data_IF_026555951946
#
_entry.id   IF_026555951946
#
_cell.length_a   1.000
_cell.length_b   1.000
_cell.length_c   1.000
_cell.angle_alpha   90.00
_cell.angle_beta   90.00
_cell.angle_gamma   90.00
#
_symmetry.space_group_name_H-M   'P 1'
#
loop_
_entity.id
_entity.type
_entity.pdbx_description
1 polymer ?
#
# COMPACT_ATOMS: atom_id res chain seq x y z
N UNK A 1 61.86 29.50 -38.71
CA UNK A 1 60.70 30.33 -37.71
C UNK A 1 59.21 30.20 -38.49
N UNK A 2 58.29 30.41 -37.75
CA UNK A 2 57.16 30.41 -37.81
C UNK A 2 56.39 29.00 -38.01
N UNK A 3 55.65 28.31 -37.13
CA UNK A 3 54.14 28.25 -36.12
C UNK A 3 53.27 28.08 -37.39
N UNK A 4 52.56 26.73 -36.65
CA UNK A 4 52.03 26.05 -35.89
C UNK A 4 50.20 26.76 -36.55
N UNK A 5 49.42 25.59 -36.58
CA UNK A 5 47.74 25.50 -35.89
C UNK A 5 47.07 24.55 -36.50
N UNK A 6 46.66 23.89 -35.01
CA UNK A 6 45.97 22.17 -34.47
C UNK A 6 44.43 22.31 -35.02
N UNK A 7 43.85 21.21 -35.28
CA UNK A 7 42.44 21.39 -35.42
C UNK A 7 41.73 20.00 -35.33
N UNK A 8 41.77 19.30 -33.96
CA UNK A 8 40.71 18.59 -33.28
C UNK A 8 39.35 18.50 -33.14
N UNK A 9 38.83 17.54 -34.21
CA UNK A 9 37.42 17.65 -34.44
C UNK A 9 36.58 16.43 -33.23
N UNK A 10 35.93 16.91 -32.20
CA UNK A 10 35.33 15.95 -31.62
C UNK A 10 33.90 15.70 -31.79
N UNK A 11 33.68 14.59 -31.70
CA UNK A 11 32.08 14.54 -32.36
C UNK A 11 31.26 14.31 -30.60
N UNK A 12 30.25 15.49 -30.48
CA UNK A 12 29.31 15.55 -28.71
C UNK A 12 28.50 14.64 -29.63
N UNK A 13 28.56 13.51 -28.17
CA UNK A 13 27.43 12.56 -28.68
C UNK A 13 26.02 13.09 -28.08
N UNK A 14 24.72 13.44 -28.57
CA UNK A 14 23.74 13.71 -28.13
C UNK A 14 22.96 12.60 -26.97
N UNK A 15 23.26 12.44 -25.83
CA UNK A 15 21.95 11.75 -25.13
C UNK A 15 20.93 12.61 -24.96
N UNK A 16 19.60 11.78 -25.49
CA UNK A 16 18.40 12.24 -25.41
C UNK A 16 17.69 11.76 -24.08
N UNK A 17 18.26 12.10 -22.71
CA UNK A 17 17.73 11.73 -21.64
C UNK A 17 16.24 11.66 -21.97
N UNK A 18 15.34 10.79 -21.63
CA UNK A 18 13.83 11.10 -21.73
C UNK A 18 12.90 11.49 -20.34
N UNK A 19 12.85 12.50 -20.05
CA UNK A 19 12.51 12.93 -18.98
C UNK A 19 11.16 12.36 -18.49
N UNK A 20 11.05 11.07 -17.37
CA UNK A 20 9.83 10.64 -16.57
C UNK A 20 9.42 11.29 -15.72
N UNK A 21 8.20 11.92 -16.29
CA UNK A 21 7.41 12.66 -15.42
C UNK A 21 6.92 11.97 -14.52
N UNK A 22 6.93 11.98 -12.95
CA UNK A 22 6.25 11.48 -12.30
C UNK A 22 4.91 12.08 -11.45
N UNK A 23 3.80 11.23 -11.83
CA UNK A 23 2.26 12.41 -11.60
C UNK A 23 2.48 12.47 -9.82
N UNK A 24 1.39 13.46 -9.55
CA UNK A 24 1.45 13.82 -7.93
C UNK A 24 1.15 12.93 -7.34
N UNK A 25 1.55 12.77 -6.11
CA UNK A 25 1.11 11.54 -4.82
C UNK A 25 -0.52 11.79 -4.68
N UNK A 26 -1.56 11.15 -5.21
CA UNK A 26 -2.93 11.82 -4.83
C UNK A 26 -2.73 11.71 -3.21
N UNK A 27 -3.74 12.47 -2.61
CA UNK A 27 -3.97 12.09 -1.10
C UNK A 27 -4.65 11.08 -0.65
N UNK A 28 -4.55 10.69 0.71
CA UNK A 28 -5.00 9.91 1.42
C UNK A 28 -6.65 9.63 1.43
N UNK A 29 -7.10 9.01 0.95
CA UNK A 29 -8.54 9.18 0.19
C UNK A 29 -9.34 7.93 1.06
N UNK A 30 -8.91 6.71 1.48
CA UNK A 30 -9.91 5.68 1.69
C UNK A 30 -8.90 4.39 2.50
N UNK A 31 -9.17 3.70 3.36
CA UNK A 31 -8.38 2.51 4.19
C UNK A 31 -9.59 1.93 4.26
N UNK A 32 -9.61 0.28 3.53
CA UNK A 32 -10.83 -0.39 4.18
C UNK A 32 -10.32 -2.21 4.19
N UNK A 33 -10.71 -2.72 5.22
CA UNK A 33 -10.42 -3.74 5.80
C UNK A 33 -11.00 -4.77 4.37
N UNK A 34 -10.62 -5.52 3.80
CA UNK A 34 -11.33 -5.63 2.79
C UNK A 34 -11.01 -7.35 3.19
N UNK A 35 -10.68 -8.03 3.75
CA UNK A 35 -10.91 -9.40 3.95
C UNK A 35 -9.95 -10.10 5.27
N UNK A 36 -10.93 -11.32 6.03
CA UNK A 36 -9.59 -12.14 7.18
C UNK A 36 -9.67 -13.48 6.50
N UNK A 37 -8.01 -14.08 6.84
CA UNK A 37 -7.94 -14.77 6.25
C UNK A 37 -7.62 -16.18 7.37
N UNK A 38 -7.80 -17.37 7.63
CA UNK A 38 -7.72 -18.23 8.64
C UNK A 38 -7.65 -19.77 8.05
N UNK A 39 -7.14 -20.91 9.13
CA UNK A 39 -7.48 -22.18 9.02
C UNK A 39 -8.91 -22.40 8.84
N UNK A 40 -9.77 -21.44 9.93
CA UNK A 40 -10.93 -22.15 10.35
C UNK A 40 -12.25 -21.67 9.61
N UNK A 41 -11.78 -20.72 9.02
CA UNK A 41 -12.92 -19.96 7.74
C UNK A 41 -12.28 -19.71 6.70
N UNK A 42 -10.93 -20.44 6.03
CA UNK A 42 -10.82 -19.49 4.87
C UNK A 42 -10.33 -18.15 4.08
N UNK A 43 -11.19 -17.77 3.44
CA UNK A 43 -11.27 -16.61 3.20
C UNK A 43 -12.76 -16.04 3.20
N UNK A 44 -12.87 -14.75 4.37
CA UNK A 44 -13.55 -14.32 4.38
C UNK A 44 -13.73 -12.58 4.03
N UNK A 45 -14.65 -12.28 3.17
CA UNK A 45 -15.04 -11.06 2.36
C UNK A 45 -15.37 -9.73 3.74
N UNK A 46 -14.76 -9.33 4.14
CA UNK A 46 -15.55 -8.18 5.32
C UNK A 46 -15.39 -6.59 4.86
N UNK A 47 -15.17 -6.03 3.42
CA UNK A 47 -15.48 -4.93 2.17
C UNK A 47 -16.75 -4.52 2.62
N UNK A 48 -17.94 -5.04 3.23
CA UNK A 48 -19.42 -3.89 3.20
C UNK A 48 -19.16 -3.47 4.65
N UNK A 49 -17.87 -2.70 5.55
CA UNK A 49 -17.40 -2.54 6.48
C UNK A 49 -18.30 -2.31 7.82
N UNK A 50 -18.88 -3.55 7.58
CA UNK A 50 -18.96 -4.55 9.00
C UNK A 50 -18.03 -4.05 10.29
N UNK A 51 -18.99 -4.07 11.47
CA UNK A 51 -17.92 -3.95 12.56
C UNK A 51 -17.21 -5.42 12.94
N UNK A 52 -17.65 -6.54 12.57
CA UNK A 52 -17.10 -7.97 13.37
C UNK A 52 -17.36 -8.92 12.06
N UNK A 53 -16.73 -9.81 12.25
CA UNK A 53 -16.54 -11.17 11.20
C UNK A 53 -17.46 -11.90 11.40
N UNK A 54 -18.11 -12.68 10.66
CA UNK A 54 -19.50 -13.58 10.37
C UNK A 54 -18.83 -14.72 11.17
N UNK A 55 -17.91 -14.84 10.64
CA UNK A 55 -17.22 -16.69 11.35
C UNK A 55 -16.34 -16.20 12.08
N UNK A 56 -15.70 -17.20 12.96
CA UNK A 56 -14.43 -17.43 14.04
C UNK A 56 -13.70 -17.91 13.57
N UNK A 57 -12.65 -16.74 13.60
CA UNK A 57 -11.15 -17.23 12.74
C UNK A 57 -10.64 -17.27 14.47
N UNK A 58 -10.01 -19.23 13.97
CA UNK A 58 -9.25 -19.35 15.07
C UNK A 58 -7.51 -19.81 14.26
N UNK A 59 -6.79 -19.79 15.17
CA UNK A 59 -5.69 -20.69 15.23
C UNK A 59 -4.57 -20.00 14.72
N UNK A 60 -3.56 -20.18 14.45
CA UNK A 60 -2.20 -19.58 13.83
C UNK A 60 -2.41 -18.93 12.75
N UNK A 61 -1.73 -17.72 12.39
CA UNK A 61 -1.31 -16.95 11.30
C UNK A 61 -2.73 -16.66 10.36
N UNK A 62 -3.44 -16.01 11.73
CA UNK A 62 -4.68 -15.23 10.90
C UNK A 62 -4.49 -13.61 9.65
N UNK A 63 -4.29 -13.85 8.83
CA UNK A 63 -4.21 -12.48 7.79
C UNK A 63 -5.31 -11.80 7.82
N UNK A 64 -4.89 -10.57 8.00
CA UNK A 64 -6.04 -9.29 7.02
C UNK A 64 -5.44 -8.57 6.55
N UNK A 65 -6.47 -8.56 5.53
CA UNK A 65 -5.99 -7.69 4.19
C UNK A 65 -6.29 -6.16 4.59
N UNK A 66 -5.43 -5.30 4.08
CA UNK A 66 -6.30 -3.86 4.31
C UNK A 66 -5.60 -3.04 2.92
N UNK A 67 -6.42 -2.68 2.28
CA UNK A 67 -6.34 -1.69 1.34
C UNK A 67 -6.76 0.14 1.64
N UNK A 68 -5.61 0.55 1.03
CA UNK A 68 -5.36 2.18 1.03
C UNK A 68 -5.74 2.81 -0.21
N UNK A 69 -6.24 3.47 -0.73
CA UNK A 69 -6.33 4.15 -1.48
C UNK A 69 -5.59 5.89 -1.51
N UNK A 70 -4.52 6.36 -2.14
CA UNK A 70 -3.45 7.44 -1.75
C UNK A 70 -2.78 6.90 -1.24
N UNK A 71 -2.15 8.47 -0.87
CA UNK A 71 -0.73 8.05 -0.08
C UNK A 71 -0.93 8.09 0.91
N UNK A 72 -1.21 7.31 2.40
CA UNK A 72 -0.84 7.43 3.97
C UNK A 72 0.68 7.55 3.95
N UNK A 73 1.25 7.93 5.46
CA UNK A 73 2.41 7.99 5.59
C UNK A 73 2.67 7.14 6.38
N UNK A 74 2.90 6.43 7.68
CA UNK A 74 3.09 5.41 8.56
C UNK A 74 1.94 4.88 9.23
N UNK A 75 1.67 3.88 9.03
CA UNK A 75 0.12 3.27 9.67
C UNK A 75 0.55 3.22 10.87
N UNK A 76 -0.47 3.41 11.77
CA UNK A 76 -0.88 2.38 13.19
C UNK A 76 -1.90 1.82 13.19
N UNK A 77 -1.13 0.47 13.48
CA UNK A 77 -1.88 -0.66 13.18
C UNK A 77 -1.97 -1.45 14.84
N UNK A 78 -3.12 -2.11 15.21
CA UNK A 78 -3.33 -2.90 16.13
C UNK A 78 -4.46 -4.11 16.35
N UNK A 79 -4.05 -4.85 17.74
CA UNK A 79 -5.18 -6.08 17.59
C UNK A 79 -4.92 -5.97 19.11
N UNK A 80 -6.30 -5.09 19.88
CA UNK A 80 -6.59 -5.01 21.20
C UNK A 80 -5.57 -4.11 22.00
N UNK A 81 -5.60 -2.98 20.84
CA UNK A 81 -4.21 -2.21 21.42
C UNK A 81 -2.59 -2.31 21.41
N UNK A 82 -2.55 -3.82 20.89
CA UNK A 82 -1.46 -4.28 20.83
C UNK A 82 -0.66 -3.61 19.23
N UNK A 83 0.62 -3.15 18.89
CA UNK A 83 1.02 -2.71 17.61
C UNK A 83 0.97 -4.17 16.65
N UNK A 84 1.05 -4.05 16.12
CA UNK A 84 1.26 -5.52 14.97
C UNK A 84 1.97 -4.79 13.46
N UNK A 85 2.65 -5.15 13.20
CA UNK A 85 3.70 -5.32 12.09
C UNK A 85 2.67 -6.18 10.76
N UNK A 86 3.41 -5.32 9.75
CA UNK A 86 2.63 -6.08 8.34
C UNK A 86 3.45 -5.73 7.34
N UNK A 87 3.19 -6.50 6.04
CA UNK A 87 3.78 -5.63 5.02
C UNK A 87 3.30 -5.75 3.67
N UNK A 88 3.52 -4.81 2.67
CA UNK A 88 2.71 -3.73 2.18
C UNK A 88 3.39 -3.99 0.56
N UNK A 89 2.26 -4.02 -0.65
CA UNK A 89 2.41 -3.98 -1.76
C UNK A 89 1.89 -2.65 -2.53
N UNK A 90 2.26 -2.08 -3.54
CA UNK A 90 1.93 -1.24 -4.39
C UNK A 90 0.65 -1.56 -5.18
N UNK A 91 -0.36 -1.03 -5.12
CA UNK A 91 -1.85 -1.13 -5.96
C UNK A 91 -1.63 -0.13 -6.96
N UNK A 92 -1.65 -0.67 -8.45
CA UNK A 92 -2.10 0.36 -9.52
C UNK A 92 -3.60 -0.26 -10.16
N UNK A 93 -4.16 1.42 -10.82
CA UNK A 93 -5.41 1.57 -11.16
C UNK A 93 -5.40 0.94 -12.71
N UNK A 94 -5.67 -0.29 -12.77
CA UNK A 94 -6.15 -0.81 -14.58
C UNK A 94 -7.45 -0.12 -14.86
N UNK A 95 -8.24 1.07 -14.50
CA UNK A 95 -9.80 0.86 -14.88
C UNK A 95 -10.43 0.29 -14.47
N UNK A 96 -10.48 -0.94 -14.33
CA UNK A 96 -11.72 -1.42 -13.78
C UNK A 96 -11.14 -2.31 -12.38
N UNK A 97 -10.06 -2.37 -11.72
CA UNK A 97 -9.74 -2.86 -10.51
C UNK A 97 -8.56 -2.40 -10.11
N UNK A 98 -7.94 -2.96 -9.03
CA UNK A 98 -6.35 -2.99 -8.43
C UNK A 98 -6.35 -4.04 -8.49
N UNK A 99 -5.01 -3.76 -9.38
CA UNK A 99 -4.24 -4.62 -9.90
C UNK A 99 -2.71 -4.83 -9.06
N UNK A 100 -1.88 -5.74 -9.26
CA UNK A 100 -0.34 -5.39 -8.89
C UNK A 100 0.55 -4.36 -10.17
N UNK A 101 1.30 -4.16 -9.16
CA UNK A 101 1.88 -2.85 -9.64
C UNK A 101 3.23 -3.88 -11.42
N UNK A 102 2.75 -5.40 -10.97
CA UNK A 102 3.98 -5.63 -11.86
C UNK A 102 4.45 -5.80 -13.41
N UNK A 103 3.49 -4.92 -13.94
CA UNK A 103 3.89 -4.61 -15.63
C UNK A 103 3.66 -3.22 -15.85
N UNK A 104 3.90 -2.38 -15.11
CA UNK A 104 4.03 -1.25 -14.81
C UNK A 104 2.85 -0.42 -14.79
N UNK A 105 2.74 0.70 -14.42
CA UNK A 105 1.51 1.90 -13.44
C UNK A 105 2.07 3.06 -12.54
N UNK A 106 0.95 3.63 -12.84
CA UNK A 106 1.17 4.44 -11.67
C UNK A 106 0.74 3.69 -10.38
N UNK A 107 1.39 4.02 -8.93
CA UNK A 107 0.56 3.35 -7.83
C UNK A 107 -0.48 4.33 -7.53
N UNK A 108 -1.77 3.53 -6.88
CA UNK A 108 -2.64 4.58 -6.85
C UNK A 108 -2.66 3.69 -5.02
N UNK A 109 -1.76 3.63 -4.28
CA UNK A 109 -2.21 3.34 -2.86
C UNK A 109 -1.67 2.09 -2.60
N UNK A 110 -1.75 1.33 -1.18
CA UNK A 110 -1.57 0.03 -0.91
C UNK A 110 -2.07 -0.96 -0.64
N UNK A 111 -1.37 -2.29 -0.79
CA UNK A 111 -2.41 -3.45 -0.05
C UNK A 111 -1.66 -3.56 1.21
N UNK A 112 -2.00 -3.91 2.08
CA UNK A 112 -1.65 -4.57 3.30
C UNK A 112 -1.50 -5.74 3.86
N UNK A 113 -0.88 -6.30 4.23
CA UNK A 113 -0.76 -7.82 4.56
C UNK A 113 -0.49 -7.68 5.80
N UNK A 114 -1.52 -8.19 7.24
CA UNK A 114 -0.94 -8.28 8.32
C UNK A 114 -1.37 -9.58 8.97
N UNK A 115 -0.36 -10.19 9.44
CA UNK A 115 -0.12 -11.95 10.40
C UNK A 115 -0.32 -11.24 11.43
N UNK A 116 -1.48 -12.34 12.17
CA UNK A 116 -1.83 -12.11 13.68
C UNK A 116 -0.40 -13.05 14.48
N UNK A 117 0.07 -13.88 13.84
CA UNK A 117 0.81 -14.70 14.53
C UNK A 117 -0.12 -15.70 15.12
N UNK A 118 0.21 -15.88 16.27
CA UNK A 118 -0.67 -16.51 17.58
C UNK A 118 -1.68 -16.26 18.38
N UNK A 119 -2.14 -14.62 17.96
CA UNK A 119 -2.99 -13.86 18.46
C UNK A 119 -3.99 -14.46 17.86
N UNK A 120 -5.47 -14.63 19.01
CA UNK A 120 -6.70 -15.51 18.17
C UNK A 120 -7.87 -13.62 18.67
N UNK A 121 -8.51 -13.42 18.04
CA UNK A 121 -9.51 -12.73 18.57
C UNK A 121 -9.41 -11.15 18.62
N UNK A 122 -10.03 -10.09 18.49
CA UNK A 122 -10.60 -9.02 19.04
C UNK A 122 -10.06 -8.04 18.06
N UNK A 123 -10.28 -6.65 18.48
CA UNK A 123 -10.54 -5.28 17.59
C UNK A 123 -8.55 -4.96 16.74
N UNK A 124 -8.90 -5.26 15.65
CA UNK A 124 -8.09 -5.46 14.61
C UNK A 124 -8.15 -3.84 14.00
N UNK A 125 -7.45 -3.00 14.74
CA UNK A 125 -7.76 -1.55 14.19
C UNK A 125 -6.52 -0.94 13.10
N UNK A 126 -6.74 -0.62 12.21
CA UNK A 126 -5.99 0.60 11.30
C UNK A 126 -6.31 2.13 11.26
N UNK A 127 -5.21 2.86 10.88
CA UNK A 127 -5.35 4.04 10.56
C UNK A 127 -4.09 4.76 9.91
N UNK A 128 -4.09 5.82 9.15
CA UNK A 128 -2.97 6.11 8.65
C UNK A 128 -3.77 7.45 8.14
N UNK A 129 -2.65 8.61 8.42
CA UNK A 129 -2.75 10.10 7.77
C UNK A 129 -1.61 10.33 6.74
N UNK A 130 -2.72 10.98 5.72
CA UNK A 130 -2.37 11.57 4.53
C UNK A 130 -1.10 12.41 4.40
N UNK A 131 -0.08 12.05 3.80
CA UNK A 131 1.18 12.69 3.37
C UNK A 131 0.90 13.77 2.81
N UNK A 132 -0.23 14.06 1.88
CA UNK A 132 -0.69 15.27 0.74
C UNK A 132 -1.61 16.14 1.83
N UNK A 133 -1.56 17.39 1.81
CA UNK A 133 -2.23 18.35 2.64
C UNK A 133 -4.01 18.08 2.51
N UNK A 134 -4.56 18.07 3.30
CA UNK A 134 -4.54 18.34 4.55
C UNK A 134 -3.95 17.50 5.40
N UNK A 135 -3.45 16.61 5.47
CA UNK A 135 -3.16 15.72 6.14
C UNK A 135 -3.79 14.83 7.34
N UNK A 136 -5.24 15.04 6.32
CA UNK A 136 -6.13 14.15 7.22
C UNK A 136 -6.05 12.58 7.63
N UNK A 137 -6.41 12.39 8.83
CA UNK A 137 -6.19 10.85 8.97
C UNK A 137 -7.69 9.85 8.93
N UNK A 138 -7.29 8.82 8.33
CA UNK A 138 -8.33 8.04 7.98
C UNK A 138 -8.64 6.78 8.88
N UNK A 139 -9.20 5.63 9.25
CA UNK A 139 -9.25 4.49 9.67
C UNK A 139 -9.96 3.47 9.54
N UNK A 140 -9.89 2.57 9.73
CA UNK A 140 -11.01 1.47 10.02
C UNK A 140 -11.04 0.56 11.38
N UNK A 141 -11.97 -0.51 11.01
CA UNK A 141 -11.67 -1.11 12.47
C UNK A 141 -13.11 -2.53 12.42
N UNK A 142 -12.39 -3.68 12.58
CA UNK A 142 -13.01 -5.08 13.03
C UNK A 142 -12.85 -5.60 13.90
N UNK A 143 -13.87 -6.18 14.74
CA UNK A 143 -13.71 -7.03 15.01
C UNK A 143 -13.71 -8.69 14.92
N UNK A 144 -12.75 -8.80 14.92
CA UNK A 144 -12.13 -10.33 14.38
C UNK A 144 -12.75 -11.56 15.78
N UNK A 145 -14.08 -12.28 15.54
CA UNK A 145 -14.01 -13.39 16.44
C UNK A 145 -13.42 -14.48 15.91
#
# INVERSE_FOLDING_TARGET
MKRTFTGFIVFFGLLASGMLHAAPAMPLSAVEILKVVSRTCAVEDVSDAREQTRCDHNGPNIKVYVLERGYGGQPNVTLNGQKIDGVRAPVCNRGTGLDDCQRGGTTTGYLYTFDLGNKNEGWFEFSNTSLVPPHTRLGARLFIK
#
